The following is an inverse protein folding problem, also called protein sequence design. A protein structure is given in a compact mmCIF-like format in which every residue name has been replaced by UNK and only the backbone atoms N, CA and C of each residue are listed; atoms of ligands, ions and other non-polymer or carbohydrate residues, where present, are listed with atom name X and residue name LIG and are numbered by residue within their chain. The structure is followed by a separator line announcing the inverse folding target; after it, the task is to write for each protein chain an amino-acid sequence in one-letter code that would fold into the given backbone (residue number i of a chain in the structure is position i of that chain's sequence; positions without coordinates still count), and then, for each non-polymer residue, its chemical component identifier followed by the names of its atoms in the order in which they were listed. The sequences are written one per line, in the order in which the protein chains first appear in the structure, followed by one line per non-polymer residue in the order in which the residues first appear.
data_IF_901981349957
#
_entry.id   IF_901981349957
#
_cell.length_a   1.000
_cell.length_b   1.000
_cell.length_c   1.000
_cell.angle_alpha   90.00
_cell.angle_beta   90.00
_cell.angle_gamma   90.00
#
_symmetry.space_group_name_H-M   'P 1'
#
loop_
_entity.id
_entity.type
_entity.pdbx_description
1 polymer ?
#
# COMPACT_ATOMS: atom_id res chain seq x y z
N UNK A 1 16.20 -8.02 -4.26
CA UNK A 1 15.01 -7.35 -3.60
C UNK A 1 15.41 -5.88 -3.53
N UNK A 2 16.33 -5.54 -2.90
CA UNK A 2 16.43 -4.16 -2.20
C UNK A 2 16.51 -3.32 -4.22
N UNK A 3 17.23 -3.94 -4.85
CA UNK A 3 17.24 -3.38 -5.82
C UNK A 3 16.22 -2.66 -6.99
N UNK A 4 15.17 -3.49 -6.59
CA UNK A 4 13.30 -3.78 -7.07
C UNK A 4 12.80 -2.76 -6.51
N UNK A 5 13.13 -2.35 -4.66
CA UNK A 5 12.29 -1.02 -4.02
C UNK A 5 13.48 0.36 -3.91
N UNK A 6 14.26 0.18 -4.45
CA UNK A 6 15.13 1.08 -5.08
C UNK A 6 14.23 2.13 -5.94
N UNK A 7 13.49 1.64 -6.75
CA UNK A 7 12.92 2.51 -8.15
C UNK A 7 11.52 2.93 -7.38
N UNK A 8 11.08 2.70 -6.31
CA UNK A 8 9.85 2.84 -5.14
C UNK A 8 10.21 4.41 -4.57
N UNK A 9 11.57 4.62 -3.94
CA UNK A 9 11.97 5.62 -3.08
C UNK A 9 10.98 7.19 -3.25
N UNK A 10 10.76 7.30 -2.89
CA UNK A 10 9.80 8.82 -3.03
C UNK A 10 8.67 8.66 -3.97
N UNK A 11 7.78 7.48 -4.13
CA UNK A 11 6.42 7.34 -4.31
C UNK A 11 6.05 6.63 -3.76
N UNK A 12 4.39 7.10 -4.23
CA UNK A 12 3.08 6.02 -3.31
C UNK A 12 3.63 4.84 -3.76
N UNK A 13 2.88 4.25 -2.32
CA UNK A 13 3.40 2.80 -2.82
C UNK A 13 2.19 2.07 -1.80
N UNK A 14 1.04 0.92 -2.62
CA UNK A 14 0.45 0.38 -1.57
C UNK A 14 1.27 -1.37 -1.17
N UNK A 15 1.18 -1.34 0.22
CA UNK A 15 2.16 -2.50 0.85
C UNK A 15 0.80 -3.63 1.89
N UNK A 16 0.77 -4.31 0.97
CA UNK A 16 -0.13 -5.54 1.67
C UNK A 16 0.63 -6.26 2.65
N UNK A 17 0.26 -6.35 3.98
CA UNK A 17 1.10 -6.94 4.42
C UNK A 17 0.51 -8.43 4.63
N UNK A 18 0.89 -9.07 5.70
CA UNK A 18 1.04 -10.63 5.87
C UNK A 18 0.03 -10.93 6.87
N UNK A 19 -0.44 -10.26 7.62
CA UNK A 19 -1.63 -10.33 8.34
C UNK A 19 -2.71 -9.47 7.76
N UNK A 20 -2.86 -8.78 6.70
CA UNK A 20 -4.17 -8.83 5.80
C UNK A 20 -4.37 -7.36 5.90
N UNK A 21 -3.57 -6.62 5.78
CA UNK A 21 -3.50 -5.16 6.12
C UNK A 21 -3.06 -4.39 4.94
N UNK A 22 -4.23 -3.23 4.14
CA UNK A 22 -3.67 -2.77 3.22
C UNK A 22 -3.14 -1.45 3.54
N UNK A 23 -1.91 -0.82 3.58
CA UNK A 23 -1.00 0.40 3.86
C UNK A 23 -0.41 1.05 2.80
N UNK A 24 -1.24 2.07 2.82
CA UNK A 24 -0.57 3.23 0.99
C UNK A 24 0.25 4.47 2.08
N UNK A 25 1.37 5.00 1.01
CA UNK A 25 2.32 5.87 1.59
C UNK A 25 3.47 6.06 0.88
N UNK A 26 3.80 6.90 1.09
CA UNK A 26 5.46 7.43 0.21
C UNK A 26 6.59 6.46 1.00
N UNK A 27 7.41 5.65 0.27
CA UNK A 27 8.12 4.80 0.40
C UNK A 27 9.23 5.79 0.56
N UNK A 28 10.16 5.81 1.77
CA UNK A 28 11.06 7.03 2.53
C UNK A 28 12.60 5.81 2.45
N UNK A 29 12.18 4.66 2.60
CA UNK A 29 13.69 4.26 2.82
C UNK A 29 13.20 2.72 3.40
N UNK A 30 14.19 1.65 3.56
CA UNK A 30 14.20 0.83 3.69
C UNK A 30 15.36 0.13 3.91
N UNK A 31 15.55 -0.98 4.92
CA UNK A 31 16.64 -2.01 5.45
C UNK A 31 17.20 -3.22 4.79
N UNK A 32 18.14 -4.09 5.25
CA UNK A 32 18.42 -4.90 4.55
C UNK A 32 17.70 -6.38 4.75
N UNK A 33 16.54 -5.68 5.57
CA UNK A 33 15.99 -7.13 5.95
C UNK A 33 14.04 -6.64 5.35
N UNK A 34 14.46 -5.62 4.69
CA UNK A 34 13.15 -4.91 3.68
C UNK A 34 12.15 -4.39 5.53
N UNK A 35 12.76 -3.90 6.05
CA UNK A 35 11.72 -3.35 7.18
C UNK A 35 11.49 -1.87 6.17
N UNK A 36 10.28 -1.07 6.08
CA UNK A 36 9.96 -0.23 5.23
C UNK A 36 9.78 0.95 5.86
N UNK A 37 9.99 2.26 5.64
CA UNK A 37 9.51 3.35 6.23
C UNK A 37 8.76 4.14 5.28
N UNK A 38 7.39 4.07 5.65
CA UNK A 38 6.75 5.51 4.84
C UNK A 38 6.39 6.44 5.58
N UNK A 39 6.02 7.38 4.88
CA UNK A 39 5.61 8.60 5.20
C UNK A 39 4.45 8.85 4.44
N UNK A 40 3.70 9.44 5.51
CA UNK A 40 2.33 10.02 4.69
C UNK A 40 1.20 9.34 4.79
N UNK A 41 1.46 8.08 5.49
CA UNK A 41 0.49 6.69 5.32
C UNK A 41 -0.58 6.69 5.98
N UNK A 42 -1.39 5.81 5.53
CA UNK A 42 -2.99 5.48 5.65
C UNK A 42 -3.14 3.69 5.90
N UNK A 43 -3.70 3.45 6.73
CA UNK A 43 -4.32 2.24 6.52
C UNK A 43 -6.17 2.04 5.35
N UNK A 44 -5.72 1.62 4.34
CA UNK A 44 -7.55 1.55 4.41
C UNK A 44 -8.60 -0.03 4.70
N UNK A 45 -9.47 0.66 5.33
CA UNK A 45 -10.16 -0.62 6.20
C UNK A 45 -10.86 -1.15 5.43
N UNK A 46 -11.81 -1.80 5.31
CA UNK A 46 -13.12 -2.17 4.55
C UNK A 46 -13.94 -3.08 5.34
N UNK A 47 -15.13 -2.07 5.28
CA UNK A 47 -16.40 -2.41 6.05
C UNK A 47 -17.37 -3.05 4.99
N UNK A 48 -18.29 -3.91 5.51
CA UNK A 48 -19.15 -4.69 4.54
C UNK A 48 -20.57 -3.22 4.88
N UNK A 49 -20.82 -2.71 5.24
CA UNK A 49 -21.62 -1.65 5.69
C UNK A 49 -20.83 -0.24 5.41
N UNK A 50 -19.45 0.05 5.86
CA UNK A 50 -19.33 1.81 4.80
C UNK A 50 -18.45 1.78 4.00
N UNK A 51 -18.47 1.18 3.76
CA UNK A 51 -17.78 0.89 2.25
C UNK A 51 -15.99 1.11 2.91
N UNK A 52 -15.20 1.88 2.63
CA UNK A 52 -13.73 1.96 2.55
C UNK A 52 -13.54 3.00 3.86
N UNK A 53 -12.66 3.04 5.16
CA UNK A 53 -12.41 3.84 6.01
C UNK A 53 -11.03 3.76 5.86
N UNK A 54 -10.49 5.26 5.76
CA UNK A 54 -8.82 5.79 5.99
C UNK A 54 -8.18 6.26 6.74
N UNK A 55 -7.54 5.37 7.78
CA UNK A 55 -6.77 5.68 9.38
C UNK A 55 -5.45 6.08 9.03
N UNK A 56 -5.03 7.49 9.45
CA UNK A 56 -4.56 7.72 9.36
C UNK A 56 -3.31 7.34 9.98
N UNK A 57 -2.02 7.00 9.70
CA UNK A 57 -0.50 6.86 10.55
C UNK A 57 0.75 7.31 10.62
N UNK A 58 0.64 8.17 9.48
CA UNK A 58 2.06 8.99 9.35
C UNK A 58 2.93 8.80 9.00
N UNK A 59 3.83 8.94 9.88
CA UNK A 59 5.03 8.04 9.86
C UNK A 59 4.83 6.94 10.14
N UNK A 60 5.01 5.69 9.20
CA UNK A 60 5.13 4.13 9.91
C UNK A 60 6.02 3.40 9.37
N UNK A 61 6.55 2.13 10.16
CA UNK A 61 7.36 1.60 9.80
C UNK A 61 6.52 -0.08 9.67
N UNK A 62 7.12 -0.63 8.55
CA UNK A 62 6.62 -1.91 8.52
C UNK A 62 7.61 -3.06 8.42
N UNK A 63 7.35 -4.37 9.18
CA UNK A 63 8.53 -4.85 8.95
C UNK A 63 8.35 -5.93 8.17
N UNK A 64 9.69 -6.54 8.06
CA UNK A 64 10.37 -7.17 6.81
C UNK A 64 9.33 -8.10 6.75
N UNK A 65 8.78 -8.98 8.04
CA UNK A 65 8.45 -10.01 7.27
C UNK A 65 7.01 -10.16 7.60
N UNK A 66 6.39 -8.92 7.92
CA UNK A 66 5.33 -8.35 8.01
C UNK A 66 4.53 -7.96 5.70
N UNK A 67 5.82 -8.02 5.12
CA UNK A 67 5.28 -7.81 4.12
C UNK A 67 5.09 -8.59 3.20
N UNK A 68 3.96 -8.89 2.75
CA UNK A 68 3.42 -9.81 1.78
C UNK A 68 3.66 -8.97 -0.01
N UNK A 69 2.91 -7.60 -0.21
CA UNK A 69 3.17 -7.45 -1.32
C UNK A 69 3.44 -6.27 -1.46
N UNK A 70 4.45 -5.38 -2.37
CA UNK A 70 4.37 -3.58 -2.39
C UNK A 70 4.46 -3.44 -3.80
N UNK A 71 3.62 -2.37 -4.41
CA UNK A 71 3.35 -2.10 -5.39
C UNK A 71 3.18 -0.54 -5.37
N UNK A 72 3.94 -0.01 -6.81
CA UNK A 72 3.46 1.50 -7.01
C UNK A 72 2.02 1.85 -7.21
N UNK A 73 1.34 2.60 -6.92
CA UNK A 73 0.21 3.48 -6.81
C UNK A 73 0.12 4.45 -8.24
N UNK A 74 -0.88 4.75 -9.10
CA UNK A 74 -0.83 5.72 -9.73
C UNK A 74 -1.81 6.56 -8.76
N UNK A 75 -1.62 7.41 -8.70
CA UNK A 75 -2.24 8.37 -8.10
C UNK A 75 -3.52 8.96 -8.32
N UNK A 76 -3.02 9.16 -9.94
CA UNK A 76 -4.37 9.52 -10.61
C UNK A 76 -5.49 8.93 -10.52
N UNK A 77 -4.99 7.46 -11.13
CA UNK A 77 -6.21 6.29 -11.17
C UNK A 77 -6.94 6.08 -9.43
N UNK A 78 -5.97 6.50 -8.66
CA UNK A 78 -6.66 5.95 -6.69
C UNK A 78 -7.65 7.13 -6.36
N UNK A 79 -7.22 8.18 -7.20
CA UNK A 79 -8.45 9.35 -6.79
C UNK A 79 -9.66 9.26 -8.09
N UNK A 80 -9.47 8.52 -8.95
CA UNK A 80 -10.93 8.54 -9.33
C UNK A 80 -11.62 7.09 -9.21
N UNK A 81 -11.09 6.51 -8.16
CA UNK A 81 -12.13 5.34 -7.76
C UNK A 81 -12.88 5.81 -6.90
N UNK A 82 -13.89 5.67 -6.42
CA UNK A 82 -14.71 5.63 -5.80
C UNK A 82 -15.08 4.55 -4.64
N UNK A 83 -14.08 4.73 -3.62
CA UNK A 83 -13.96 3.96 -2.53
C UNK A 83 -15.27 3.72 -1.79
N UNK A 84 -16.20 4.53 -1.53
CA UNK A 84 -17.43 4.52 -1.22
C UNK A 84 -18.16 3.48 -1.98
N UNK A 85 -18.09 3.17 -3.09
CA UNK A 85 -19.25 2.71 -3.78
C UNK A 85 -18.49 1.44 -4.38
N UNK A 86 -17.37 0.81 -4.63
CA UNK A 86 -16.41 0.08 -4.76
C UNK A 86 -17.00 -0.74 -3.70
N UNK A 87 -16.49 -2.12 -4.66
CA UNK A 87 -16.55 -3.17 -3.65
C UNK A 87 -14.99 -3.55 -3.27
N UNK A 88 -14.60 -4.16 -2.35
CA UNK A 88 -13.18 -4.41 -1.99
C UNK A 88 -12.13 -5.27 -3.43
N UNK A 89 -13.34 -6.04 -3.57
CA UNK A 89 -13.09 -6.92 -5.38
C UNK A 89 -12.30 -6.26 -6.26
N UNK A 90 -13.53 -4.99 -6.39
CA UNK A 90 -12.86 -4.31 -7.51
C UNK A 90 -11.54 -3.55 -7.13
N UNK A 91 -11.47 -2.77 -5.95
CA UNK A 91 -10.64 -2.24 -5.58
C UNK A 91 -8.93 -3.16 -5.72
N UNK A 92 -9.63 -4.25 -5.51
CA UNK A 92 -8.15 -4.61 -5.49
C UNK A 92 -7.61 -5.59 -7.28
N UNK A 93 -8.86 -5.71 -7.97
CA UNK A 93 -8.40 -5.64 -9.59
C UNK A 93 -7.39 -4.41 -9.80
N UNK A 94 -8.17 -3.02 -9.26
CA UNK A 94 -6.95 -2.16 -9.44
C UNK A 94 -5.96 -2.12 -9.49
N UNK A 95 -6.07 -2.61 -7.93
CA UNK A 95 -4.32 -2.50 -7.36
C UNK A 95 -3.82 -3.64 -8.28
N UNK A 96 -3.55 -4.49 -8.72
CA UNK A 96 -3.23 -5.39 -9.27
C UNK A 96 -2.40 -5.16 -10.82
N UNK A 97 -3.48 -4.14 -11.74
CA UNK A 97 -2.87 -3.40 -12.42
C UNK A 97 -1.68 -2.56 -12.80
N UNK A 98 -1.25 -2.62 -10.95
CA UNK A 98 0.41 -2.21 -11.16
C UNK A 98 1.08 -2.67 -11.03
N UNK A 99 2.48 -2.49 -11.46
CA UNK A 99 3.60 -3.11 -10.55
C UNK A 99 3.82 -3.32 -9.19
N UNK A 100 4.05 -4.40 -8.93
CA UNK A 100 4.14 -4.97 -7.78
C UNK A 100 5.33 -5.89 -7.63
N UNK A 101 6.00 -6.21 -6.18
CA UNK A 101 7.05 -7.14 -5.76
C UNK A 101 5.92 -7.80 -4.86
N UNK A 102 6.29 -9.23 -5.41
CA UNK A 102 5.77 -10.46 -3.99
C UNK A 102 6.68 -10.73 -2.53
N UNK A 103 6.66 -10.55 -1.65
CA UNK A 103 7.64 -11.14 -0.50
C UNK A 103 7.39 -12.52 -0.19
#
# INVERSE_FOLDING_TARGET
MAQVLDAYINKSVNIVTADGRIIIGTLRGFDQTINIILDDSHERVFSSTDGVEQVLLGLYIIRGDNVALIGEIDEELDKNINLGEKTFFLFSIEILKFKFVVF
#
